data_IF_496987751095
#
_entry.id   IF_496987751095
#
_cell.length_a   1.000
_cell.length_b   1.000
_cell.length_c   1.000
_cell.angle_alpha   90.00
_cell.angle_beta   90.00
_cell.angle_gamma   90.00
#
_symmetry.space_group_name_H-M   'P 1'
#
loop_
_entity.id
_entity.type
_entity.pdbx_description
1 polymer ?
2 polymer ?
3 non-polymer ?
4 non-polymer ?
5 water ?
#
# COMPACT_ATOMS: atom_id res chain seq x y z
N UNK A 2 25.15 -0.66 -25.64
CA UNK A 2 25.24 -1.92 -24.90
C UNK A 2 23.86 -2.56 -24.79
N UNK A 3 23.64 -3.61 -25.59
CA UNK A 3 22.35 -4.28 -25.63
C UNK A 3 22.40 -5.69 -25.05
N UNK A 4 21.51 -5.96 -24.10
CA UNK A 4 21.43 -7.26 -23.44
C UNK A 4 20.28 -8.09 -23.98
N UNK A 5 20.58 -9.34 -24.35
CA UNK A 5 19.55 -10.26 -24.83
C UNK A 5 19.41 -11.46 -23.90
N UNK A 6 18.19 -11.70 -23.42
CA UNK A 6 17.93 -12.78 -22.49
C UNK A 6 16.75 -13.63 -22.94
N UNK A 7 16.61 -14.82 -22.36
CA UNK A 7 15.47 -15.68 -22.61
C UNK A 7 14.47 -15.55 -21.48
N UNK A 8 13.43 -14.76 -21.69
CA UNK A 8 12.48 -14.42 -20.63
C UNK A 8 11.16 -15.17 -20.74
N UNK A 9 10.49 -15.32 -19.60
CA UNK A 9 9.21 -16.00 -19.55
C UNK A 9 8.13 -14.98 -19.22
N UNK A 10 7.02 -14.99 -19.98
CA UNK A 10 5.90 -14.09 -19.73
C UNK A 10 5.40 -14.23 -18.29
N UNK A 11 5.11 -13.11 -17.64
CA UNK A 11 4.80 -13.12 -16.22
C UNK A 11 3.58 -13.93 -15.83
N UNK A 12 2.43 -13.57 -16.38
CA UNK A 12 1.22 -14.36 -16.15
C UNK A 12 0.92 -15.28 -17.34
N UNK A 13 1.81 -15.24 -18.33
CA UNK A 13 1.56 -15.86 -19.62
C UNK A 13 1.60 -17.37 -19.65
N UNK A 14 1.58 -17.94 -20.86
CA UNK A 14 1.52 -19.36 -21.22
C UNK A 14 2.68 -20.20 -20.67
N UNK A 15 3.73 -19.54 -20.17
CA UNK A 15 4.95 -20.22 -19.73
C UNK A 15 5.74 -20.80 -20.91
N UNK A 16 5.77 -20.04 -22.01
CA UNK A 16 6.68 -20.34 -23.10
C UNK A 16 7.74 -19.23 -23.18
N UNK A 17 8.99 -19.55 -22.78
CA UNK A 17 10.07 -18.56 -22.78
C UNK A 17 10.37 -18.05 -24.19
N UNK A 18 10.71 -16.77 -24.30
CA UNK A 18 11.04 -16.17 -25.58
C UNK A 18 12.24 -15.24 -25.43
N UNK A 19 12.90 -14.95 -26.55
CA UNK A 19 14.06 -14.06 -26.54
C UNK A 19 13.64 -12.59 -26.42
N UNK A 20 14.24 -11.88 -25.47
CA UNK A 20 13.93 -10.47 -25.23
C UNK A 20 15.21 -9.65 -25.16
N UNK A 21 15.27 -8.56 -25.91
CA UNK A 21 16.44 -7.69 -25.92
C UNK A 21 16.13 -6.31 -25.33
N UNK A 22 17.02 -5.82 -24.48
CA UNK A 22 16.85 -4.49 -23.89
C UNK A 22 18.16 -3.70 -23.84
N UNK A 23 18.05 -2.40 -23.56
CA UNK A 23 19.21 -1.52 -23.51
C UNK A 23 18.96 -0.32 -22.60
N UNK A 24 19.91 0.61 -22.57
CA UNK A 24 19.81 1.82 -21.76
C UNK A 24 19.58 1.53 -20.28
N UNK A 25 20.40 0.65 -19.72
CA UNK A 25 20.26 0.24 -18.33
C UNK A 25 20.66 1.37 -17.36
N UNK A 26 19.68 1.86 -16.60
CA UNK A 26 19.93 2.89 -15.61
C UNK A 26 19.35 2.45 -14.27
N UNK A 27 20.01 2.87 -13.17
CA UNK A 27 19.55 2.52 -11.84
C UNK A 27 18.44 3.45 -11.35
N UNK A 28 17.31 2.87 -10.98
CA UNK A 28 16.22 3.65 -10.41
C UNK A 28 16.41 3.79 -8.90
N UNK A 29 16.71 2.68 -8.24
CA UNK A 29 16.93 2.69 -6.80
C UNK A 29 16.88 1.31 -6.18
N UNK A 30 16.82 1.28 -4.85
CA UNK A 30 16.78 0.02 -4.10
C UNK A 30 15.37 -0.45 -3.80
N UNK A 31 14.99 -1.60 -4.35
CA UNK A 31 13.70 -2.21 -4.05
C UNK A 31 13.73 -2.88 -2.69
N UNK A 32 12.69 -3.64 -2.37
CA UNK A 32 12.62 -4.34 -1.09
C UNK A 32 13.83 -5.23 -0.87
N UNK A 33 14.10 -6.11 -1.83
CA UNK A 33 15.32 -6.92 -1.80
C UNK A 33 15.97 -6.87 -3.18
N UNK A 34 17.18 -6.33 -3.25
CA UNK A 34 17.85 -6.14 -4.52
C UNK A 34 17.46 -4.82 -5.16
N UNK A 35 18.33 -4.30 -6.03
CA UNK A 35 18.12 -2.98 -6.60
C UNK A 35 17.28 -3.01 -7.88
N UNK A 36 16.69 -1.86 -8.20
CA UNK A 36 15.79 -1.75 -9.34
C UNK A 36 16.39 -0.91 -10.48
N UNK A 37 16.42 -1.48 -11.68
CA UNK A 37 16.98 -0.80 -12.85
C UNK A 37 15.89 -0.35 -13.81
N UNK A 38 16.20 0.66 -14.61
CA UNK A 38 15.34 1.06 -15.72
C UNK A 38 15.99 0.61 -17.02
N UNK A 39 15.17 0.26 -18.00
CA UNK A 39 15.68 -0.19 -19.30
C UNK A 39 14.65 0.01 -20.40
N UNK A 40 15.09 -0.13 -21.64
CA UNK A 40 14.22 0.06 -22.79
C UNK A 40 14.20 -1.19 -23.66
N UNK A 41 13.01 -1.73 -23.90
CA UNK A 41 12.85 -2.90 -24.75
C UNK A 41 13.17 -2.54 -26.20
N UNK A 42 14.05 -3.30 -26.83
CA UNK A 42 14.46 -3.04 -28.21
C UNK A 42 13.29 -3.17 -29.19
N UNK A 43 12.49 -4.21 -29.00
CA UNK A 43 11.32 -4.44 -29.83
C UNK A 43 10.34 -3.26 -29.82
N UNK A 44 9.71 -3.04 -28.66
CA UNK A 44 8.66 -2.02 -28.54
C UNK A 44 9.17 -0.60 -28.37
N UNK A 45 10.30 -0.45 -27.70
CA UNK A 45 10.80 0.87 -27.35
C UNK A 45 10.29 1.30 -25.99
N UNK A 46 9.43 0.47 -25.40
CA UNK A 46 8.85 0.76 -24.10
C UNK A 46 9.89 0.75 -22.99
N UNK A 47 9.64 1.54 -21.94
CA UNK A 47 10.48 1.54 -20.76
C UNK A 47 9.95 0.53 -19.75
N UNK A 48 10.87 -0.14 -19.07
CA UNK A 48 10.49 -1.12 -18.05
C UNK A 48 11.35 -0.97 -16.81
N UNK A 49 10.84 -1.45 -15.68
CA UNK A 49 11.63 -1.54 -14.47
C UNK A 49 12.07 -2.99 -14.27
N UNK A 50 13.32 -3.18 -13.88
CA UNK A 50 13.86 -4.52 -13.65
C UNK A 50 14.43 -4.64 -12.25
N UNK A 51 13.74 -5.40 -11.40
CA UNK A 51 14.26 -5.64 -10.05
C UNK A 51 15.04 -6.95 -10.02
N UNK A 52 16.35 -6.84 -9.88
CA UNK A 52 17.21 -8.01 -9.78
C UNK A 52 17.33 -8.45 -8.33
N UNK A 53 16.87 -9.66 -8.04
CA UNK A 53 16.92 -10.21 -6.68
C UNK A 53 17.76 -11.48 -6.64
N UNK A 54 18.37 -11.73 -5.49
CA UNK A 54 19.18 -12.94 -5.31
C UNK A 54 18.26 -14.12 -5.03
N UNK A 55 18.40 -15.18 -5.83
CA UNK A 55 17.56 -16.35 -5.64
C UNK A 55 18.34 -17.56 -5.13
N UNK A 56 17.75 -18.25 -4.16
CA UNK A 56 18.34 -19.48 -3.65
C UNK A 56 17.73 -20.66 -4.38
N UNK A 57 18.59 -21.52 -4.91
CA UNK A 57 18.15 -22.62 -5.76
C UNK A 57 17.37 -23.69 -4.98
N UNK A 58 17.44 -23.63 -3.66
CA UNK A 58 16.88 -24.68 -2.82
C UNK A 58 15.41 -24.48 -2.45
N UNK A 59 14.87 -23.31 -2.79
CA UNK A 59 13.44 -23.04 -2.58
C UNK A 59 12.90 -22.00 -3.56
N UNK A 60 11.58 -21.96 -3.69
CA UNK A 60 10.93 -21.08 -4.65
C UNK A 60 10.81 -19.65 -4.14
N UNK A 61 10.76 -18.71 -5.08
CA UNK A 61 10.63 -17.29 -4.76
C UNK A 61 9.17 -16.91 -4.52
N UNK A 62 8.88 -16.40 -3.32
CA UNK A 62 7.51 -16.06 -2.94
C UNK A 62 6.93 -14.93 -3.78
N UNK A 63 7.71 -13.86 -3.95
CA UNK A 63 7.29 -12.71 -4.73
C UNK A 63 6.90 -13.13 -6.15
N UNK A 64 7.72 -13.98 -6.75
CA UNK A 64 7.46 -14.43 -8.11
C UNK A 64 6.14 -15.19 -8.20
N UNK A 65 5.86 -16.04 -7.22
CA UNK A 65 4.61 -16.79 -7.20
C UNK A 65 3.41 -15.85 -7.17
N UNK A 66 3.49 -14.84 -6.31
CA UNK A 66 2.42 -13.86 -6.18
C UNK A 66 2.26 -13.06 -7.47
N UNK A 67 3.36 -12.56 -8.00
CA UNK A 67 3.33 -11.67 -9.16
C UNK A 67 2.72 -12.33 -10.40
N UNK A 68 2.89 -13.63 -10.54
CA UNK A 68 2.37 -14.35 -11.70
C UNK A 68 0.85 -14.50 -11.65
N UNK A 69 0.25 -14.15 -10.53
CA UNK A 69 -1.19 -14.25 -10.37
C UNK A 69 -1.90 -12.94 -10.72
N UNK A 70 -1.17 -11.83 -10.58
CA UNK A 70 -1.80 -10.51 -10.56
C UNK A 70 -1.90 -9.84 -11.93
N UNK A 71 -3.11 -9.48 -12.31
CA UNK A 71 -3.30 -8.57 -13.43
C UNK A 71 -4.32 -7.50 -13.05
N UNK A 72 -3.87 -6.27 -12.88
CA UNK A 72 -4.74 -5.18 -12.46
C UNK A 72 -4.22 -3.83 -12.94
N UNK A 73 -5.13 -2.93 -13.33
CA UNK A 73 -4.74 -1.63 -13.87
C UNK A 73 -4.03 -0.76 -12.84
N UNK A 74 -4.34 -0.98 -11.57
CA UNK A 74 -3.75 -0.23 -10.48
C UNK A 74 -2.54 -0.90 -9.81
N UNK A 75 -2.07 -2.00 -10.38
CA UNK A 75 -0.88 -2.68 -9.88
C UNK A 75 0.18 -2.78 -10.98
N UNK A 76 1.44 -2.52 -10.62
CA UNK A 76 2.54 -2.71 -11.56
C UNK A 76 2.62 -4.16 -12.01
N UNK A 77 2.60 -4.37 -13.31
CA UNK A 77 2.48 -5.72 -13.87
C UNK A 77 3.82 -6.36 -14.14
N UNK A 78 3.90 -7.67 -13.93
CA UNK A 78 5.08 -8.45 -14.27
C UNK A 78 5.05 -8.80 -15.74
N UNK A 79 5.84 -8.09 -16.54
CA UNK A 79 5.94 -8.34 -17.98
C UNK A 79 6.59 -9.69 -18.23
N UNK A 80 7.84 -9.81 -17.79
CA UNK A 80 8.59 -11.03 -17.93
C UNK A 80 9.41 -11.29 -16.67
N UNK A 81 9.99 -12.49 -16.59
CA UNK A 81 11.01 -12.76 -15.61
C UNK A 81 12.07 -13.65 -16.23
N UNK A 82 13.31 -13.50 -15.78
CA UNK A 82 14.41 -14.31 -16.29
C UNK A 82 15.51 -14.43 -15.24
N UNK A 83 16.42 -15.37 -15.47
CA UNK A 83 17.49 -15.63 -14.52
C UNK A 83 18.85 -15.25 -15.08
N UNK A 84 19.75 -14.86 -14.19
CA UNK A 84 21.12 -14.54 -14.58
C UNK A 84 22.07 -14.87 -13.43
N UNK A 85 23.36 -14.81 -13.69
CA UNK A 85 24.36 -15.05 -12.64
C UNK A 85 25.35 -13.90 -12.58
N UNK A 86 26.18 -13.90 -11.55
CA UNK A 86 27.17 -12.84 -11.38
C UNK A 86 27.36 -12.48 -9.91
N UNK A 87 28.12 -11.43 -9.66
CA UNK A 87 28.42 -10.96 -8.30
C UNK A 87 29.06 -12.08 -7.47
N UNK A 88 30.32 -12.38 -7.77
CA UNK A 88 31.09 -13.46 -7.15
C UNK A 88 30.62 -14.84 -7.61
N UNK A 89 29.59 -14.84 -8.46
CA UNK A 89 28.95 -16.04 -8.98
C UNK A 89 28.51 -16.99 -7.87
N UNK A 90 28.62 -18.30 -8.14
CA UNK A 90 28.15 -19.34 -7.22
C UNK A 90 26.63 -19.35 -6.98
N UNK A 91 25.93 -18.33 -7.48
CA UNK A 91 24.48 -18.21 -7.28
C UNK A 91 23.74 -17.63 -8.50
N UNK A 92 22.41 -17.58 -8.39
CA UNK A 92 21.56 -17.12 -9.47
C UNK A 92 20.69 -15.93 -9.04
N UNK A 93 20.53 -14.95 -9.93
CA UNK A 93 19.64 -13.83 -9.67
C UNK A 93 18.33 -13.96 -10.42
N UNK A 94 17.23 -13.63 -9.76
CA UNK A 94 15.92 -13.57 -10.43
C UNK A 94 15.61 -12.15 -10.84
N UNK A 95 15.37 -11.95 -12.13
CA UNK A 95 15.13 -10.61 -12.66
C UNK A 95 13.67 -10.40 -13.03
N UNK A 96 13.02 -9.47 -12.33
CA UNK A 96 11.61 -9.19 -12.57
C UNK A 96 11.43 -7.99 -13.50
N UNK A 97 10.90 -8.24 -14.69
CA UNK A 97 10.64 -7.18 -15.65
C UNK A 97 9.25 -6.60 -15.44
N UNK A 98 9.18 -5.35 -15.00
CA UNK A 98 7.93 -4.73 -14.59
C UNK A 98 7.55 -3.53 -15.45
N UNK A 99 6.32 -3.04 -15.27
CA UNK A 99 5.91 -1.78 -15.86
C UNK A 99 6.78 -0.66 -15.30
N UNK A 100 7.18 0.27 -16.15
CA UNK A 100 7.86 1.46 -15.65
C UNK A 100 6.86 2.59 -15.43
N UNK A 101 6.90 3.20 -14.25
CA UNK A 101 6.04 4.34 -13.97
C UNK A 101 6.95 5.46 -13.45
N UNK A 102 6.76 6.69 -13.95
CA UNK A 102 7.69 7.80 -13.74
C UNK A 102 7.71 8.44 -12.35
N UNK A 103 6.60 8.43 -11.64
CA UNK A 103 6.49 9.20 -10.40
C UNK A 103 5.99 8.40 -9.21
N UNK A 104 6.19 8.96 -8.03
CA UNK A 104 5.69 8.37 -6.79
C UNK A 104 4.85 9.40 -6.04
N UNK A 105 3.95 8.93 -5.20
CA UNK A 105 3.16 9.81 -4.35
C UNK A 105 4.06 10.57 -3.37
N UNK A 106 5.11 9.89 -2.91
CA UNK A 106 6.08 10.50 -2.01
C UNK A 106 6.70 11.76 -2.63
N UNK A 107 7.20 11.63 -3.85
CA UNK A 107 7.80 12.75 -4.55
C UNK A 107 6.80 13.90 -4.77
N UNK A 108 5.56 13.56 -5.09
CA UNK A 108 4.51 14.56 -5.31
C UNK A 108 4.10 15.24 -4.02
N UNK A 109 3.92 14.45 -2.97
CA UNK A 109 3.56 14.98 -1.65
C UNK A 109 4.66 15.89 -1.12
N UNK A 110 5.90 15.50 -1.35
CA UNK A 110 7.05 16.28 -0.90
C UNK A 110 7.17 17.57 -1.71
N UNK A 111 6.69 17.52 -2.95
CA UNK A 111 6.73 18.67 -3.85
C UNK A 111 5.78 19.76 -3.38
N UNK A 112 4.64 19.35 -2.84
CA UNK A 112 3.65 20.30 -2.33
C UNK A 112 4.03 20.81 -0.93
N UNK A 113 4.53 19.90 -0.11
CA UNK A 113 4.89 20.23 1.26
C UNK A 113 6.03 21.24 1.31
N UNK A 114 6.93 21.17 0.34
CA UNK A 114 8.07 22.08 0.29
C UNK A 114 7.63 23.48 -0.13
N UNK A 115 6.44 23.57 -0.72
CA UNK A 115 5.89 24.86 -1.14
C UNK A 115 4.84 25.34 -0.13
N UNK A 116 4.84 24.73 1.05
CA UNK A 116 3.88 25.05 2.10
C UNK A 116 2.45 24.92 1.60
N UNK A 117 2.18 23.86 0.84
CA UNK A 117 0.86 23.63 0.28
C UNK A 117 0.42 22.17 0.43
N UNK A 118 -0.88 21.95 0.30
CA UNK A 118 -1.42 20.60 0.34
C UNK A 118 -1.91 20.19 -1.03
N UNK A 119 -1.81 18.91 -1.33
CA UNK A 119 -2.30 18.36 -2.58
C UNK A 119 -3.80 18.60 -2.67
N UNK A 120 -4.26 19.15 -3.81
CA UNK A 120 -5.70 19.35 -4.04
C UNK A 120 -6.48 18.07 -3.77
N UNK A 121 -7.65 18.22 -3.17
CA UNK A 121 -8.45 17.07 -2.75
C UNK A 121 -8.77 16.13 -3.90
N UNK A 122 -8.92 16.68 -5.10
CA UNK A 122 -9.23 15.89 -6.28
C UNK A 122 -8.18 14.81 -6.56
N UNK A 123 -6.91 15.13 -6.32
CA UNK A 123 -5.85 14.15 -6.49
C UNK A 123 -5.84 13.14 -5.34
N UNK A 124 -6.18 13.62 -4.15
CA UNK A 124 -6.26 12.76 -2.97
C UNK A 124 -7.33 11.70 -3.20
N UNK A 125 -8.45 12.12 -3.76
CA UNK A 125 -9.54 11.21 -4.10
C UNK A 125 -9.10 10.19 -5.15
N UNK A 126 -8.51 10.66 -6.24
CA UNK A 126 -8.05 9.79 -7.32
C UNK A 126 -7.03 8.76 -6.88
N UNK A 127 -6.03 9.21 -6.13
CA UNK A 127 -4.93 8.35 -5.73
C UNK A 127 -5.36 7.32 -4.69
N UNK A 128 -6.14 7.74 -3.71
CA UNK A 128 -6.58 6.83 -2.65
C UNK A 128 -7.53 5.78 -3.20
N UNK A 129 -8.43 6.20 -4.07
CA UNK A 129 -9.40 5.29 -4.68
C UNK A 129 -8.71 4.18 -5.46
N UNK A 130 -7.70 4.55 -6.24
CA UNK A 130 -6.96 3.58 -7.04
C UNK A 130 -6.16 2.63 -6.15
N UNK A 131 -5.67 3.14 -5.03
CA UNK A 131 -4.95 2.31 -4.06
C UNK A 131 -5.88 1.26 -3.45
N UNK A 132 -7.09 1.69 -3.09
CA UNK A 132 -8.07 0.79 -2.49
C UNK A 132 -8.52 -0.28 -3.47
N UNK A 133 -8.57 0.06 -4.76
CA UNK A 133 -8.94 -0.91 -5.78
C UNK A 133 -7.91 -2.04 -5.86
N UNK A 134 -6.63 -1.65 -5.93
CA UNK A 134 -5.54 -2.62 -5.96
C UNK A 134 -5.55 -3.48 -4.71
N UNK A 135 -5.86 -2.84 -3.58
CA UNK A 135 -5.93 -3.53 -2.31
C UNK A 135 -7.07 -4.54 -2.30
N UNK A 136 -8.23 -4.11 -2.79
CA UNK A 136 -9.39 -4.97 -2.91
C UNK A 136 -9.08 -6.17 -3.80
N UNK A 137 -8.28 -5.94 -4.84
CA UNK A 137 -7.92 -6.99 -5.78
C UNK A 137 -7.01 -8.06 -5.16
N UNK A 138 -5.90 -7.62 -4.56
CA UNK A 138 -4.94 -8.57 -3.99
C UNK A 138 -5.50 -9.31 -2.76
N UNK A 139 -6.27 -8.61 -1.94
CA UNK A 139 -6.84 -9.21 -0.74
C UNK A 139 -7.83 -10.33 -1.06
N UNK A 140 -8.37 -10.31 -2.28
CA UNK A 140 -9.30 -11.34 -2.72
C UNK A 140 -8.60 -12.67 -2.98
N UNK A 141 -7.29 -12.62 -3.18
CA UNK A 141 -6.48 -13.83 -3.29
C UNK A 141 -5.95 -14.21 -1.91
N UNK A 142 -6.28 -13.38 -0.92
CA UNK A 142 -5.79 -13.58 0.43
C UNK A 142 -4.39 -13.00 0.58
N UNK A 143 -4.01 -12.17 -0.37
CA UNK A 143 -2.64 -11.65 -0.44
C UNK A 143 -2.51 -10.28 0.21
N UNK A 144 -1.62 -10.18 1.19
CA UNK A 144 -1.37 -8.95 1.91
C UNK A 144 -0.05 -8.33 1.46
N UNK A 145 -0.10 -7.08 1.02
CA UNK A 145 1.07 -6.39 0.48
C UNK A 145 2.13 -6.15 1.55
N UNK A 146 1.70 -5.60 2.69
CA UNK A 146 2.53 -5.42 3.87
C UNK A 146 3.62 -4.35 3.75
N UNK A 147 3.88 -3.85 2.56
CA UNK A 147 4.78 -2.70 2.40
C UNK A 147 4.13 -1.33 2.16
N UNK A 148 2.81 -1.24 2.22
CA UNK A 148 2.09 -0.04 1.78
C UNK A 148 2.63 1.25 2.40
N UNK A 149 3.00 2.19 1.52
CA UNK A 149 3.67 3.43 1.90
C UNK A 149 3.84 4.28 0.64
N UNK A 150 3.87 5.61 0.78
CA UNK A 150 3.96 6.58 -0.32
C UNK A 150 5.01 6.24 -1.38
N UNK A 151 6.14 5.68 -0.96
CA UNK A 151 7.21 5.35 -1.90
C UNK A 151 6.82 4.25 -2.87
N UNK A 152 5.94 3.34 -2.44
CA UNK A 152 5.51 2.23 -3.28
C UNK A 152 4.21 2.50 -4.02
N UNK A 153 3.83 3.78 -4.10
CA UNK A 153 2.66 4.18 -4.84
C UNK A 153 3.09 4.98 -6.07
N UNK A 154 3.22 4.28 -7.20
CA UNK A 154 3.75 4.90 -8.41
C UNK A 154 2.68 5.69 -9.15
N UNK A 155 3.09 6.75 -9.82
CA UNK A 155 2.16 7.68 -10.48
C UNK A 155 2.57 8.06 -11.89
N UNK A 156 1.57 8.13 -12.77
CA UNK A 156 1.75 8.82 -14.04
C UNK A 156 1.11 10.19 -13.89
N UNK A 157 1.93 11.25 -13.85
CA UNK A 157 1.45 12.61 -13.60
C UNK A 157 0.44 13.11 -14.63
N UNK A 158 0.63 12.74 -15.90
CA UNK A 158 -0.25 13.19 -16.97
C UNK A 158 -1.63 12.54 -16.90
N UNK A 159 -1.66 11.22 -16.78
CA UNK A 159 -2.92 10.48 -16.79
C UNK A 159 -3.53 10.33 -15.40
N UNK A 160 -2.75 10.62 -14.36
CA UNK A 160 -3.17 10.45 -12.97
C UNK A 160 -3.48 8.98 -12.60
N UNK A 161 -2.85 8.05 -13.31
CA UNK A 161 -2.98 6.64 -12.99
C UNK A 161 -2.03 6.30 -11.84
N UNK A 162 -2.53 5.51 -10.88
CA UNK A 162 -1.70 5.05 -9.77
C UNK A 162 -1.46 3.54 -9.89
N UNK A 163 -0.26 3.11 -9.54
CA UNK A 163 0.07 1.69 -9.55
C UNK A 163 0.87 1.26 -8.32
N UNK A 164 0.29 0.34 -7.55
CA UNK A 164 0.99 -0.25 -6.41
C UNK A 164 2.15 -1.10 -6.91
N UNK A 165 3.27 -1.05 -6.19
CA UNK A 165 4.48 -1.74 -6.63
C UNK A 165 5.23 -2.43 -5.50
N UNK A 166 6.22 -3.25 -5.89
CA UNK A 166 7.11 -3.95 -4.96
C UNK A 166 6.42 -4.91 -4.00
N UNK A 167 6.33 -6.17 -4.39
CA UNK A 167 5.71 -7.19 -3.55
C UNK A 167 6.74 -8.07 -2.87
N UNK A 168 7.90 -7.50 -2.56
CA UNK A 168 8.97 -8.25 -1.93
C UNK A 168 8.71 -8.53 -0.46
N UNK A 169 7.63 -7.98 0.08
CA UNK A 169 7.26 -8.19 1.47
C UNK A 169 5.87 -8.82 1.53
N UNK A 170 5.28 -9.03 0.36
CA UNK A 170 3.93 -9.56 0.26
C UNK A 170 3.86 -11.04 0.66
N UNK A 171 2.77 -11.41 1.32
CA UNK A 171 2.57 -12.80 1.72
C UNK A 171 1.10 -13.18 1.55
N UNK A 172 0.85 -14.43 1.20
CA UNK A 172 -0.51 -14.94 1.16
C UNK A 172 -0.87 -15.44 2.55
N UNK A 173 -1.88 -14.82 3.16
CA UNK A 173 -2.22 -15.12 4.55
C UNK A 173 -3.26 -16.22 4.68
N UNK A 174 -3.02 -17.13 5.62
CA UNK A 174 -3.98 -18.19 5.93
C UNK A 174 -4.13 -18.35 7.44
N UNK A 175 -5.35 -18.67 7.87
CA UNK A 175 -5.64 -18.90 9.28
C UNK A 175 -4.75 -19.97 9.88
N UNK A 176 -4.21 -19.70 11.06
CA UNK A 176 -3.44 -20.69 11.80
C UNK A 176 -1.97 -20.72 11.44
N UNK A 177 -1.46 -19.63 10.86
CA UNK A 177 -0.04 -19.55 10.55
C UNK A 177 0.58 -18.27 11.14
N UNK A 178 1.82 -18.39 11.65
CA UNK A 178 2.55 -17.25 12.19
C UNK A 178 3.08 -16.32 11.10
N UNK A 179 3.05 -15.03 11.36
CA UNK A 179 3.64 -14.04 10.46
C UNK A 179 4.46 -13.04 11.27
N UNK A 180 5.58 -12.57 10.73
CA UNK A 180 6.41 -11.60 11.43
C UNK A 180 5.63 -10.32 11.77
N UNK A 181 5.64 -9.96 13.04
CA UNK A 181 4.91 -8.78 13.48
C UNK A 181 5.71 -7.51 13.25
N UNK A 183 6.97 -5.61 10.69
CA UNK A 183 6.82 -5.50 9.25
C UNK A 183 6.36 -4.09 8.85
N UNK A 184 6.11 -3.88 7.57
CA UNK A 184 5.81 -2.57 6.98
C UNK A 184 6.91 -1.54 7.25
N UNK A 185 6.46 -0.32 7.51
CA UNK A 185 7.36 0.80 7.79
C UNK A 185 6.71 1.51 8.96
N UNK A 186 7.51 1.90 9.94
CA UNK A 186 6.99 2.32 11.24
C UNK A 186 5.86 3.35 11.19
N UNK A 187 6.00 4.35 10.32
CA UNK A 187 4.97 5.38 10.20
C UNK A 187 3.62 4.79 9.79
N UNK A 188 3.67 3.67 9.07
CA UNK A 188 2.47 3.09 8.47
C UNK A 188 2.18 1.71 9.06
N UNK A 189 2.73 1.46 10.23
CA UNK A 189 2.61 0.16 10.88
C UNK A 189 1.35 0.11 11.74
N UNK A 190 0.55 -0.93 11.55
CA UNK A 190 -0.68 -1.13 12.31
C UNK A 190 -0.35 -1.34 13.79
N UNK A 191 -1.25 -0.89 14.68
CA UNK A 191 -1.01 -1.00 16.12
C UNK A 191 -0.86 -2.44 16.62
N UNK A 192 -1.62 -3.37 16.03
CA UNK A 192 -1.52 -4.77 16.43
C UNK A 192 -0.13 -5.33 16.10
N UNK A 193 0.48 -4.80 15.05
CA UNK A 193 1.83 -5.21 14.68
C UNK A 193 2.83 -4.75 15.75
N UNK A 194 2.60 -3.55 16.28
CA UNK A 194 3.45 -2.99 17.31
C UNK A 194 3.32 -3.78 18.61
N UNK A 195 2.14 -4.38 18.81
CA UNK A 195 1.91 -5.22 19.98
C UNK A 195 2.47 -6.62 19.78
N UNK A 196 3.08 -6.85 18.61
CA UNK A 196 3.71 -8.13 18.32
C UNK A 196 2.71 -9.23 18.03
N UNK A 197 1.57 -8.87 17.46
CA UNK A 197 0.54 -9.85 17.14
C UNK A 197 0.92 -10.65 15.90
N UNK A 198 0.88 -11.97 16.03
CA UNK A 198 1.24 -12.87 14.94
C UNK A 198 0.01 -13.26 14.11
N UNK A 199 -1.16 -12.91 14.62
CA UNK A 199 -2.45 -13.36 14.07
C UNK A 199 -3.10 -12.41 13.07
N UNK A 200 -2.40 -11.33 12.72
CA UNK A 200 -3.00 -10.24 11.96
C UNK A 200 -3.46 -10.64 10.56
N UNK A 201 -4.37 -9.85 10.00
CA UNK A 201 -4.92 -10.11 8.67
C UNK A 201 -4.55 -9.02 7.67
N UNK A 202 -5.29 -8.98 6.56
CA UNK A 202 -5.04 -8.02 5.49
C UNK A 202 -5.41 -6.60 5.90
N UNK A 203 -6.10 -6.47 7.03
CA UNK A 203 -6.54 -5.17 7.53
C UNK A 203 -5.37 -4.22 7.82
N UNK A 204 -4.18 -4.78 8.00
CA UNK A 204 -2.99 -3.96 8.25
C UNK A 204 -2.67 -3.05 7.06
N UNK A 205 -2.95 -3.54 5.85
CA UNK A 205 -2.76 -2.73 4.65
C UNK A 205 -3.74 -1.55 4.66
N UNK A 206 -4.96 -1.81 5.13
CA UNK A 206 -5.98 -0.79 5.25
C UNK A 206 -5.55 0.32 6.22
N UNK A 207 -4.96 -0.07 7.35
CA UNK A 207 -4.40 0.89 8.28
C UNK A 207 -3.39 1.79 7.59
N UNK A 208 -2.44 1.16 6.90
CA UNK A 208 -1.40 1.88 6.20
C UNK A 208 -1.99 2.88 5.20
N UNK A 209 -3.04 2.45 4.51
CA UNK A 209 -3.72 3.31 3.55
C UNK A 209 -4.24 4.56 4.23
N UNK A 210 -4.85 4.39 5.40
CA UNK A 210 -5.35 5.50 6.19
C UNK A 210 -4.24 6.46 6.59
N UNK A 211 -3.07 5.91 6.90
CA UNK A 211 -1.91 6.72 7.22
C UNK A 211 -1.48 7.56 6.02
N UNK A 212 -1.58 6.97 4.82
CA UNK A 212 -1.26 7.68 3.60
C UNK A 212 -2.28 8.78 3.33
N UNK A 213 -3.55 8.45 3.52
CA UNK A 213 -4.63 9.42 3.33
C UNK A 213 -4.45 10.62 4.25
N UNK A 214 -4.22 10.34 5.53
CA UNK A 214 -4.04 11.39 6.52
C UNK A 214 -2.86 12.27 6.16
N UNK A 215 -1.76 11.64 5.75
CA UNK A 215 -0.54 12.35 5.38
C UNK A 215 -0.78 13.30 4.21
N UNK A 216 -1.56 12.85 3.23
CA UNK A 216 -1.89 13.68 2.07
C UNK A 216 -2.77 14.86 2.46
N UNK A 217 -3.61 14.67 3.47
CA UNK A 217 -4.44 15.74 4.00
C UNK A 217 -3.59 16.68 4.84
N UNK A 218 -2.82 16.11 5.77
CA UNK A 218 -1.98 16.87 6.68
C UNK A 218 -0.83 17.59 5.97
N UNK A 219 -0.02 16.83 5.24
CA UNK A 219 1.19 17.37 4.63
C UNK A 219 2.41 16.80 5.31
N UNK A 220 2.19 16.05 6.38
CA UNK A 220 3.25 15.36 7.10
C UNK A 220 2.72 13.98 7.50
N UNK A 221 3.61 13.03 7.80
CA UNK A 221 3.13 11.77 8.37
C UNK A 221 2.42 12.01 9.69
N UNK A 222 1.22 11.45 9.83
CA UNK A 222 0.42 11.64 11.02
C UNK A 222 1.01 10.94 12.25
N UNK A 223 1.69 9.81 12.04
CA UNK A 223 2.30 9.06 13.12
C UNK A 223 3.82 8.92 12.95
N UNK A 224 4.56 9.98 13.31
CA UNK A 224 6.03 10.06 13.27
C UNK A 224 6.66 9.30 14.41
N UNK A 225 7.94 9.58 14.64
CA UNK A 225 8.64 9.09 15.82
C UNK A 225 9.73 8.07 15.58
N UNK A 226 10.64 8.04 16.55
CA UNK A 226 11.90 7.32 16.43
C UNK A 226 11.80 5.83 16.67
N UNK A 227 11.49 5.43 17.90
CA UNK A 227 11.39 4.01 18.24
C UNK A 227 10.08 3.42 17.76
N UNK A 228 10.01 2.09 17.76
CA UNK A 228 8.78 1.40 17.39
C UNK A 228 7.74 1.55 18.48
N UNK A 229 8.21 1.93 19.67
CA UNK A 229 7.33 2.11 20.81
C UNK A 229 6.80 3.55 20.86
N UNK A 230 7.53 4.48 20.26
CA UNK A 230 7.09 5.86 20.18
C UNK A 230 6.00 5.96 19.13
N UNK A 231 6.04 5.04 18.17
CA UNK A 231 4.99 4.92 17.16
C UNK A 231 3.64 4.74 17.83
N UNK A 232 3.59 3.86 18.82
CA UNK A 232 2.37 3.57 19.53
C UNK A 232 1.92 4.79 20.34
N UNK A 233 2.89 5.55 20.81
CA UNK A 233 2.61 6.78 21.55
C UNK A 233 1.93 7.82 20.66
N UNK A 234 2.43 7.97 19.44
CA UNK A 234 1.87 8.92 18.50
C UNK A 234 0.43 8.56 18.15
N UNK A 235 0.17 7.27 18.05
CA UNK A 235 -1.17 6.77 17.70
C UNK A 235 -2.19 7.07 18.80
N UNK A 236 -1.82 6.82 20.05
CA UNK A 236 -2.73 7.06 21.17
C UNK A 236 -2.84 8.54 21.52
N UNK A 237 -1.89 9.34 21.06
CA UNK A 237 -1.97 10.79 21.25
C UNK A 237 -3.06 11.37 20.36
N UNK A 238 -3.49 10.59 19.37
CA UNK A 238 -4.54 11.01 18.47
C UNK A 238 -5.82 10.19 18.70
N UNK A 239 -5.67 8.87 18.68
CA UNK A 239 -6.81 7.96 18.81
C UNK A 239 -7.30 7.80 20.24
N UNK A 240 -6.43 8.10 21.20
CA UNK A 240 -6.76 7.90 22.60
C UNK A 240 -6.42 6.50 23.06
N UNK A 241 -6.22 6.34 24.37
CA UNK A 241 -5.86 5.04 24.94
C UNK A 241 -6.92 3.98 24.65
N UNK A 242 -6.52 2.90 23.95
CA UNK A 242 -7.43 1.84 23.52
C UNK A 242 -8.10 1.11 24.68
N UNK A 243 -9.39 0.83 24.53
CA UNK A 243 -10.15 0.14 25.57
C UNK A 243 -9.68 -1.30 25.72
N UNK A 244 -10.04 -1.92 26.84
CA UNK A 244 -9.69 -3.32 27.10
C UNK A 244 -10.12 -4.22 25.96
N UNK A 245 -11.33 -3.97 25.47
CA UNK A 245 -11.92 -4.77 24.40
C UNK A 245 -11.15 -4.61 23.10
N UNK A 246 -10.57 -3.43 22.88
CA UNK A 246 -9.76 -3.19 21.70
C UNK A 246 -8.41 -3.88 21.79
N UNK A 247 -7.79 -3.83 22.96
CA UNK A 247 -6.53 -4.51 23.21
C UNK A 247 -6.69 -6.01 22.95
N UNK A 248 -7.84 -6.53 23.36
CA UNK A 248 -8.19 -7.94 23.17
C UNK A 248 -8.20 -8.29 21.70
N UNK A 249 -8.79 -7.41 20.89
CA UNK A 249 -8.93 -7.64 19.45
C UNK A 249 -7.60 -7.52 18.71
N UNK A 250 -6.65 -6.83 19.31
CA UNK A 250 -5.33 -6.68 18.70
C UNK A 250 -4.40 -7.79 19.17
N UNK A 251 -3.98 -7.71 20.42
CA UNK A 251 -3.18 -8.76 21.03
C UNK A 251 -3.77 -9.14 22.39
N UNK A 252 -4.41 -10.32 22.46
CA UNK A 252 -5.04 -10.83 23.67
C UNK A 252 -4.08 -10.91 24.85
N UNK A 253 -2.79 -11.03 24.57
CA UNK A 253 -1.77 -11.16 25.61
C UNK A 253 -1.49 -9.85 26.36
N UNK A 254 -2.23 -8.81 26.01
CA UNK A 254 -2.07 -7.51 26.65
C UNK A 254 -3.38 -7.04 27.30
N UNK A 255 -4.37 -7.92 27.32
CA UNK A 255 -5.73 -7.57 27.75
C UNK A 255 -5.79 -6.87 29.10
N UNK A 256 -5.16 -7.45 30.12
CA UNK A 256 -5.15 -6.82 31.43
C UNK A 256 -3.82 -6.13 31.69
N UNK A 257 -3.84 -4.80 31.64
CA UNK A 257 -2.67 -3.97 31.88
C UNK A 257 -3.11 -2.58 32.31
N UNK A 258 -2.18 -1.79 32.83
CA UNK A 258 -2.53 -0.52 33.45
C UNK A 258 -2.99 0.51 32.41
N UNK A 259 -2.06 0.97 31.57
CA UNK A 259 -2.41 1.79 30.41
C UNK A 259 -3.25 3.04 30.73
N UNK A 260 -2.60 4.09 31.26
CA UNK A 260 -3.23 5.33 31.70
C UNK A 260 -4.19 5.89 30.65
N UNK A 261 -5.37 6.30 31.08
CA UNK A 261 -6.41 6.78 30.16
C UNK A 261 -6.02 8.13 29.57
N UNK A 262 -6.00 8.19 28.24
CA UNK A 262 -5.67 9.42 27.53
C UNK A 262 -6.73 9.78 26.51
N UNK A 263 -7.31 10.98 26.66
CA UNK A 263 -8.39 11.44 25.79
C UNK A 263 -7.99 11.47 24.31
N UNK A 264 -8.90 11.01 23.46
CA UNK A 264 -8.69 11.07 22.02
C UNK A 264 -8.77 12.50 21.52
N UNK A 265 -7.83 12.86 20.65
CA UNK A 265 -7.83 14.17 20.02
C UNK A 265 -8.79 14.16 18.84
N UNK A 266 -9.80 15.05 18.87
CA UNK A 266 -10.87 15.11 17.86
C UNK A 266 -10.32 15.18 16.44
N UNK A 267 -10.84 14.32 15.56
CA UNK A 267 -10.38 14.24 14.17
C UNK A 267 -10.46 15.59 13.45
N UNK A 268 -11.44 16.40 13.81
CA UNK A 268 -11.64 17.69 13.17
C UNK A 268 -10.57 18.70 13.60
N UNK A 269 -10.02 18.51 14.78
CA UNK A 269 -8.95 19.37 15.27
C UNK A 269 -7.59 18.88 14.78
N UNK A 270 -7.58 17.69 14.18
CA UNK A 270 -6.35 17.12 13.64
C UNK A 270 -5.98 17.76 12.31
N UNK A 271 -6.96 17.84 11.40
CA UNK A 271 -6.72 18.38 10.06
C UNK A 271 -6.97 19.89 10.01
N UNK A 272 -6.54 20.52 8.92
CA UNK A 272 -6.76 21.95 8.74
C UNK A 272 -8.26 22.23 8.55
N UNK A 273 -8.70 23.45 8.91
CA UNK A 273 -10.13 23.80 8.85
C UNK A 273 -10.81 23.62 7.49
N UNK A 274 -10.05 23.68 6.41
CA UNK A 274 -10.63 23.52 5.07
C UNK A 274 -10.85 22.05 4.68
N UNK A 275 -10.34 21.13 5.49
CA UNK A 275 -10.43 19.70 5.18
C UNK A 275 -11.86 19.20 5.09
N UNK A 276 -12.23 18.60 3.95
CA UNK A 276 -13.56 18.06 3.69
C UNK A 276 -14.01 17.08 4.78
N UNK A 277 -15.27 17.20 5.21
CA UNK A 277 -15.87 16.34 6.25
C UNK A 277 -15.78 14.85 5.91
N UNK A 278 -16.13 14.50 4.68
CA UNK A 278 -16.10 13.11 4.24
C UNK A 278 -14.68 12.53 4.23
N UNK A 279 -13.68 13.38 4.03
CA UNK A 279 -12.29 12.95 4.10
C UNK A 279 -11.95 12.54 5.52
N UNK A 280 -12.53 13.27 6.48
CA UNK A 280 -12.30 13.01 7.90
C UNK A 280 -13.03 11.75 8.35
N UNK A 281 -14.22 11.52 7.79
CA UNK A 281 -15.01 10.34 8.11
C UNK A 281 -14.37 9.07 7.56
N UNK A 282 -13.82 9.16 6.36
CA UNK A 282 -13.13 8.04 5.74
C UNK A 282 -11.91 7.68 6.58
N UNK A 283 -11.16 8.70 6.97
CA UNK A 283 -9.91 8.50 7.70
C UNK A 283 -10.18 7.84 9.05
N UNK A 284 -11.27 8.24 9.68
CA UNK A 284 -11.62 7.74 11.01
C UNK A 284 -12.05 6.28 10.96
N UNK A 285 -12.56 5.85 9.80
CA UNK A 285 -13.03 4.48 9.63
C UNK A 285 -11.91 3.58 9.11
N UNK A 286 -10.85 4.19 8.61
CA UNK A 286 -9.65 3.47 8.22
C UNK A 286 -8.80 3.16 9.44
N UNK A 287 -8.68 4.15 10.32
CA UNK A 287 -7.81 3.99 11.49
C UNK A 287 -8.66 3.64 12.71
N UNK A 288 -8.56 2.37 13.10
CA UNK A 288 -9.28 1.85 14.24
C UNK A 288 -8.33 0.89 14.92
N UNK A 289 -8.49 0.71 16.22
CA UNK A 289 -7.67 -0.25 16.93
C UNK A 289 -8.09 -1.67 16.56
N UNK A 290 -9.40 -1.90 16.55
CA UNK A 290 -9.94 -3.20 16.16
C UNK A 290 -9.85 -3.36 14.66
N UNK A 291 -9.05 -4.32 14.19
CA UNK A 291 -8.81 -4.56 12.76
C UNK A 291 -10.10 -4.90 12.02
N UNK A 292 -10.99 -5.61 12.69
CA UNK A 292 -12.27 -6.01 12.09
C UNK A 292 -13.18 -4.80 11.90
N UNK A 293 -12.91 -3.73 12.64
CA UNK A 293 -13.73 -2.52 12.56
C UNK A 293 -13.35 -1.65 11.36
N UNK A 294 -12.13 -1.83 10.86
CA UNK A 294 -11.66 -1.07 9.72
C UNK A 294 -12.46 -1.43 8.47
N UNK A 295 -12.57 -0.48 7.56
CA UNK A 295 -13.25 -0.71 6.30
C UNK A 295 -12.47 -1.70 5.45
N UNK A 296 -13.18 -2.51 4.67
CA UNK A 296 -12.55 -3.30 3.63
C UNK A 296 -12.19 -2.33 2.51
N UNK A 297 -11.16 -2.64 1.72
CA UNK A 297 -10.78 -1.75 0.62
C UNK A 297 -11.95 -1.44 -0.30
N UNK A 298 -12.78 -2.43 -0.57
CA UNK A 298 -13.92 -2.26 -1.44
C UNK A 298 -14.95 -1.31 -0.83
N UNK A 299 -15.15 -1.43 0.48
CA UNK A 299 -16.06 -0.53 1.21
C UNK A 299 -15.54 0.90 1.16
N UNK A 300 -14.23 1.06 1.24
CA UNK A 300 -13.60 2.36 1.16
C UNK A 300 -13.86 3.01 -0.19
N UNK A 301 -13.80 2.22 -1.25
CA UNK A 301 -14.04 2.71 -2.61
C UNK A 301 -15.45 3.29 -2.74
N UNK A 302 -16.39 2.75 -1.97
CA UNK A 302 -17.78 3.18 -2.05
C UNK A 302 -18.10 4.29 -1.06
N UNK A 303 -17.08 4.78 -0.37
CA UNK A 303 -17.25 5.83 0.62
C UNK A 303 -17.60 7.16 -0.05
N UNK A 304 -18.40 7.98 0.63
CA UNK A 304 -18.86 9.27 0.12
C UNK A 304 -17.72 10.18 -0.33
N UNK A 305 -16.54 9.97 0.23
CA UNK A 305 -15.37 10.77 -0.12
C UNK A 305 -15.06 10.71 -1.61
N UNK A 306 -15.37 9.59 -2.23
CA UNK A 306 -15.04 9.38 -3.63
C UNK A 306 -16.21 9.62 -4.58
N UNK A 307 -17.32 10.13 -4.05
CA UNK A 307 -18.50 10.40 -4.85
C UNK A 307 -18.24 11.34 -6.04
N UNK A 308 -17.25 12.22 -5.90
CA UNK A 308 -16.91 13.16 -6.97
C UNK A 308 -16.31 12.43 -8.18
N UNK A 309 -15.75 11.25 -7.95
CA UNK A 309 -15.18 10.45 -9.03
C UNK A 309 -16.26 9.74 -9.84
N UNK A 310 -17.44 9.61 -9.24
CA UNK A 310 -18.56 8.95 -9.90
C UNK A 310 -19.49 9.94 -10.57
N UNK A 311 -19.02 11.18 -10.69
CA UNK A 311 -19.75 12.23 -11.40
C UNK A 311 -19.43 12.13 -12.87
N UNK A 312 -20.47 12.03 -13.71
CA UNK A 312 -20.31 11.90 -15.17
C UNK A 312 -19.48 13.04 -15.78
N UNK A 313 -19.50 14.19 -15.12
CA UNK A 313 -18.81 15.37 -15.62
C UNK A 313 -17.41 15.62 -15.05
N UNK A 314 -16.92 14.72 -14.19
CA UNK A 314 -15.64 14.93 -13.53
C UNK A 314 -14.45 14.84 -14.49
N UNK A 315 -13.49 15.75 -14.33
CA UNK A 315 -12.30 15.78 -15.18
C UNK A 315 -11.04 16.02 -14.35
N UNK A 316 -9.89 15.75 -14.95
CA UNK A 316 -8.61 16.09 -14.34
C UNK A 316 -8.38 17.60 -14.44
N UNK A 317 -7.54 18.15 -13.54
CA UNK A 317 -7.17 19.57 -13.58
C UNK A 317 -6.46 20.00 -14.88
N UNK A 318 -5.96 19.04 -15.64
CA UNK A 318 -5.36 19.36 -16.94
C UNK A 318 -6.34 19.25 -18.10
N UNK A 319 -7.60 18.97 -17.78
CA UNK A 319 -8.65 18.91 -18.79
C UNK A 319 -8.91 17.51 -19.29
N UNK A 320 -7.97 16.60 -19.05
CA UNK A 320 -8.10 15.22 -19.48
C UNK A 320 -9.17 14.50 -18.68
N UNK A 321 -9.66 13.40 -19.24
CA UNK A 321 -10.61 12.55 -18.52
C UNK A 321 -9.91 11.84 -17.38
N UNK A 322 -10.70 11.39 -16.40
CA UNK A 322 -10.17 10.55 -15.35
C UNK A 322 -9.76 9.22 -15.95
N UNK A 323 -8.84 8.49 -15.30
CA UNK A 323 -8.53 7.11 -15.73
C UNK A 323 -9.76 6.23 -15.53
N UNK A 324 -9.67 4.95 -15.88
CA UNK A 324 -10.84 4.10 -15.70
C UNK A 324 -10.93 3.70 -14.24
N UNK A 325 -11.98 4.18 -13.58
CA UNK A 325 -12.22 3.83 -12.19
C UNK A 325 -13.26 2.71 -12.03
N UNK A 326 -14.00 2.46 -13.09
CA UNK A 326 -15.21 1.63 -13.04
C UNK A 326 -15.06 0.19 -13.57
N UNK A 327 -13.84 -0.18 -13.91
CA UNK A 327 -13.58 -1.39 -14.71
C UNK A 327 -13.52 -2.69 -13.91
N UNK A 328 -14.05 -2.66 -12.69
CA UNK A 328 -13.99 -3.79 -11.74
C UNK A 328 -14.34 -5.13 -12.37
N UNK A 329 -13.58 -6.15 -11.98
CA UNK A 329 -13.86 -7.52 -12.40
C UNK A 329 -14.56 -8.27 -11.27
N UNK A 330 -14.93 -9.52 -11.53
CA UNK A 330 -15.61 -10.36 -10.54
C UNK A 330 -14.73 -10.63 -9.33
N UNK A 331 -13.44 -10.80 -9.58
CA UNK A 331 -12.47 -11.04 -8.52
C UNK A 331 -12.35 -9.85 -7.57
N UNK A 332 -12.38 -8.64 -8.13
CA UNK A 332 -12.32 -7.42 -7.34
C UNK A 332 -13.53 -7.27 -6.43
N UNK A 333 -14.69 -7.70 -6.92
CA UNK A 333 -15.95 -7.51 -6.22
C UNK A 333 -16.35 -8.73 -5.40
N UNK A 334 -15.49 -9.74 -5.39
CA UNK A 334 -15.82 -11.01 -4.73
C UNK A 334 -16.12 -10.85 -3.25
N UNK A 335 -15.59 -9.81 -2.63
CA UNK A 335 -15.80 -9.57 -1.21
C UNK A 335 -17.20 -9.06 -0.91
N UNK A 336 -17.77 -8.29 -1.84
CA UNK A 336 -19.10 -7.72 -1.67
C UNK A 336 -19.71 -7.31 -3.01
N UNK A 337 -20.18 -8.28 -3.79
CA UNK A 337 -20.76 -8.01 -5.12
C UNK A 337 -21.89 -6.95 -5.17
N UNK A 338 -22.81 -6.93 -4.19
CA UNK A 338 -23.87 -5.91 -4.30
C UNK A 338 -23.37 -4.46 -4.25
N UNK A 339 -22.14 -4.26 -3.78
CA UNK A 339 -21.56 -2.92 -3.72
C UNK A 339 -21.41 -2.28 -5.09
N UNK A 340 -21.48 -3.11 -6.14
CA UNK A 340 -21.36 -2.62 -7.52
C UNK A 340 -22.46 -1.62 -7.86
N UNK A 341 -23.56 -1.69 -7.13
CA UNK A 341 -24.68 -0.78 -7.31
C UNK A 341 -24.21 0.66 -7.11
N UNK A 342 -23.26 0.84 -6.20
CA UNK A 342 -22.64 2.14 -5.97
C UNK A 342 -21.38 2.33 -6.81
N UNK A 343 -20.51 1.32 -6.76
CA UNK A 343 -19.20 1.39 -7.40
C UNK A 343 -19.24 1.65 -8.90
N UNK A 344 -20.25 1.10 -9.57
CA UNK A 344 -20.41 1.31 -11.00
C UNK A 344 -21.61 2.21 -11.26
N UNK A 345 -21.35 3.50 -11.52
CA UNK A 345 -22.38 4.51 -11.78
C UNK A 345 -23.19 4.20 -13.03
N UNK A 346 -24.43 4.70 -13.09
CA UNK A 346 -25.33 4.49 -14.24
C UNK A 346 -24.69 4.87 -15.58
N UNK A 347 -23.89 5.94 -15.59
CA UNK A 347 -23.30 6.43 -16.83
C UNK A 347 -22.21 5.49 -17.36
N UNK A 348 -21.76 4.57 -16.52
CA UNK A 348 -20.72 3.63 -16.91
C UNK A 348 -21.27 2.21 -17.02
N UNK A 349 -22.58 2.08 -16.83
CA UNK A 349 -23.23 0.77 -16.87
C UNK A 349 -23.27 0.19 -18.29
N UNK A 350 -23.95 0.88 -19.19
CA UNK A 350 -24.04 0.44 -20.58
C UNK A 350 -23.34 1.43 -21.49
N UNK B 2 8.28 -10.91 27.67
CA UNK B 2 8.06 -9.97 26.56
C UNK B 2 6.84 -9.06 26.72
N UNK B 3 5.63 -9.63 26.94
CA UNK B 3 4.46 -8.75 27.01
C UNK B 3 4.47 -7.79 28.20
N UNK B 4 4.77 -8.30 29.39
CA UNK B 4 4.83 -7.45 30.58
C UNK B 4 6.00 -6.47 30.49
N UNK B 5 7.09 -6.92 29.88
CA UNK B 5 8.29 -6.10 29.70
C UNK B 5 7.99 -4.88 28.83
N UNK B 6 7.34 -5.12 27.69
CA UNK B 6 7.05 -4.06 26.73
C UNK B 6 6.03 -3.05 27.27
N UNK B 7 5.02 -3.55 27.97
CA UNK B 7 3.97 -2.69 28.52
C UNK B 7 4.53 -1.73 29.57
N UNK B 8 5.64 -2.11 30.19
CA UNK B 8 6.24 -1.28 31.25
C UNK B 8 7.01 -0.07 30.72
N UNK B 9 7.60 -0.22 29.53
CA UNK B 9 8.32 0.89 28.92
C UNK B 9 7.35 1.73 28.09
N UNK B 10 6.17 1.18 27.83
CA UNK B 10 5.12 1.93 27.14
C UNK B 10 4.36 2.80 28.12
N UNK B 11 3.99 2.21 29.26
CA UNK B 11 3.25 2.92 30.29
C UNK B 11 4.06 4.10 30.85
N UNK B 12 5.38 3.98 30.79
CA UNK B 12 6.26 5.04 31.26
C UNK B 12 6.20 6.26 30.35
N UNK B 13 6.19 6.02 29.05
CA UNK B 13 6.19 7.10 28.07
C UNK B 13 4.84 7.77 27.93
N UNK B 14 3.86 7.29 28.68
CA UNK B 14 2.53 7.89 28.70
C UNK B 14 2.38 8.77 29.93
N UNK B 15 3.12 8.43 30.99
CA UNK B 15 3.19 9.27 32.17
C UNK B 15 3.98 10.53 31.82
N UNK B 16 4.80 10.43 30.80
CA UNK B 16 5.60 11.56 30.34
C UNK B 16 4.83 12.44 29.37
N UNK B 17 3.77 11.88 28.77
CA UNK B 17 2.97 12.62 27.80
C UNK B 17 1.80 13.36 28.48
N UNK B 18 1.57 13.07 29.75
CA UNK B 18 0.50 13.73 30.48
C UNK B 18 0.96 14.14 31.89
#
# INVERSE_FOLDING_TARGET
>A
SKVTTVVATPGQGPDRPQEVSYTDTKVIGNGSFGVVYQAKLCDSGELVAIKKVLQDKRFKNRELQIMRKLDHCNIVRLRYFFYSSGEKKDEVYLNLVLDYVPETVYRVARHYSRAKQTLPVIYVKLYMYQLFRSLAYIHSFGICHRDIKPQNLLLDPDTAVLKLCDFGSAKQLVRGEPNVSXICSRYYRAPELIFGATDYTSSIDVWSAGCVLAELLLGQPIFPGDSGVDQLVEIIKVLGTPTREQIREMNPNYTEFKFPQIKAHPWTKVFRPRTPPEAIALCSRLLEYTPTARLTPLEACAHSFFDELRDPNVKLPNGRDTPALFNFTTQELSSNPPLATILIPPHARI
>B
VEPQKFAEELIHRLEAVQ
#
